data_IF_945413257199
#
_entry.id   IF_945413257199
#
_cell.length_a   1.000
_cell.length_b   1.000
_cell.length_c   1.000
_cell.angle_alpha   90.00
_cell.angle_beta   90.00
_cell.angle_gamma   90.00
#
_symmetry.space_group_name_H-M   'P 1'
#
loop_
_entity.id
_entity.type
_entity.pdbx_description
1 polymer ?
#
# COMPACT_ATOMS: atom_id res chain seq x y z
N UNK A 1 6.14 12.81 -83.98
CA UNK A 1 5.56 11.67 -83.00
C UNK A 1 6.76 12.17 -81.85
N UNK A 2 6.03 12.88 -80.75
CA UNK A 2 6.69 13.21 -79.65
C UNK A 2 6.25 12.14 -78.72
N UNK A 3 7.25 11.41 -78.06
CA UNK A 3 6.85 10.93 -76.93
C UNK A 3 7.27 11.49 -75.95
N UNK A 4 6.25 11.12 -74.53
CA UNK A 4 6.35 12.25 -73.50
C UNK A 4 6.59 10.83 -72.85
N UNK A 5 7.42 11.06 -71.49
CA UNK A 5 7.67 10.30 -70.76
C UNK A 5 7.27 10.42 -69.32
N UNK A 6 6.30 9.13 -68.65
CA UNK A 6 5.54 9.81 -67.61
C UNK A 6 7.41 10.16 -66.20
N UNK A 7 6.75 11.13 -65.70
CA UNK A 7 7.34 11.71 -64.47
C UNK A 7 6.92 10.73 -63.18
N UNK A 8 7.71 9.56 -63.03
CA UNK A 8 7.38 8.89 -61.74
C UNK A 8 7.75 9.97 -60.53
N UNK A 9 7.05 10.24 -59.82
CA UNK A 9 6.74 10.61 -58.14
C UNK A 9 7.12 9.80 -56.73
N UNK A 10 8.70 10.33 -56.39
CA UNK A 10 9.07 9.38 -55.69
C UNK A 10 8.31 9.60 -54.39
N UNK A 11 7.58 9.65 -53.73
CA UNK A 11 6.50 9.58 -52.17
C UNK A 11 7.36 9.27 -51.08
N UNK A 12 8.57 10.17 -50.32
CA UNK A 12 9.24 9.51 -49.46
C UNK A 12 8.86 9.78 -48.16
N UNK A 13 8.32 8.82 -47.47
CA UNK A 13 7.29 8.45 -46.54
C UNK A 13 8.25 8.69 -45.29
N UNK A 14 8.06 10.01 -44.57
CA UNK A 14 8.96 10.17 -43.29
C UNK A 14 8.45 9.66 -42.16
N UNK A 15 8.95 8.44 -41.59
CA UNK A 15 8.72 7.66 -40.32
C UNK A 15 9.15 8.31 -39.15
N UNK A 16 8.50 8.92 -39.05
CA UNK A 16 8.50 10.24 -37.30
C UNK A 16 8.36 9.01 -36.34
N UNK A 17 9.46 8.63 -35.69
CA UNK A 17 9.30 7.41 -34.99
C UNK A 17 9.01 8.55 -33.60
N UNK A 18 8.17 8.47 -32.84
CA UNK A 18 7.38 8.63 -31.41
C UNK A 18 8.22 7.73 -30.74
N UNK A 19 9.22 8.40 -30.03
CA UNK A 19 10.15 7.86 -28.87
C UNK A 19 8.97 7.98 -27.66
N UNK A 20 8.35 7.26 -27.33
CA UNK A 20 7.23 6.72 -25.80
C UNK A 20 8.64 6.93 -24.72
N UNK A 21 8.39 8.13 -24.30
CA UNK A 21 9.38 8.21 -22.83
C UNK A 21 8.34 7.34 -22.04
N UNK A 22 8.63 5.77 -21.91
CA UNK A 22 8.01 5.44 -20.41
C UNK A 22 8.98 6.17 -19.51
N UNK A 23 8.02 7.10 -18.61
CA UNK A 23 8.15 7.26 -17.21
C UNK A 23 7.74 5.89 -16.24
N UNK A 24 9.02 5.27 -16.05
CA UNK A 24 9.46 4.41 -14.87
C UNK A 24 8.83 5.48 -13.54
N UNK A 25 7.92 5.00 -12.87
CA UNK A 25 7.00 5.78 -11.70
C UNK A 25 8.15 4.89 -11.22
N UNK A 26 9.64 5.74 -10.36
CA UNK A 26 9.91 4.92 -9.17
C UNK A 26 8.97 5.42 -7.77
N UNK A 27 8.57 3.89 -7.79
CA UNK A 27 7.68 4.36 -6.47
C UNK A 27 8.90 4.15 -5.22
N UNK A 28 8.84 5.35 -4.47
CA UNK A 28 9.67 5.99 -3.73
C UNK A 28 8.87 4.71 -2.64
N UNK A 29 9.93 3.88 -2.61
CA UNK A 29 10.06 2.88 -1.01
C UNK A 29 10.84 3.80 0.00
N UNK A 30 10.40 4.49 0.84
CA UNK A 30 10.34 4.94 2.20
C UNK A 30 10.70 3.78 3.01
N UNK A 31 12.02 3.62 3.44
CA UNK A 31 11.77 2.56 4.04
C UNK A 31 11.43 3.36 5.53
N UNK A 32 9.87 2.55 5.89
CA UNK A 32 9.47 2.76 6.97
C UNK A 32 10.46 2.39 8.41
N UNK A 33 10.12 3.47 9.25
CA UNK A 33 10.66 3.21 10.45
C UNK A 33 10.55 2.10 11.40
N UNK A 34 9.32 1.63 11.35
CA UNK A 34 8.81 -0.16 11.50
C UNK A 34 9.17 -1.10 11.34
N UNK A 35 9.84 -0.55 9.47
CA UNK A 35 10.48 -2.67 8.74
C UNK A 35 9.82 -1.64 7.13
N UNK A 36 9.60 -3.31 7.07
CA UNK A 36 9.42 -3.06 5.61
C UNK A 36 8.54 -4.74 5.12
N UNK A 37 8.23 -4.10 3.84
CA UNK A 37 6.90 -5.52 3.29
C UNK A 37 8.38 -6.88 3.38
N UNK A 38 7.60 -7.84 3.76
CA UNK A 38 7.83 -9.27 4.34
C UNK A 38 7.06 -10.03 3.76
N UNK A 39 8.53 -11.08 2.96
CA UNK A 39 8.15 -12.38 2.25
C UNK A 39 6.94 -13.15 2.84
N UNK A 40 5.73 -13.52 2.32
CA UNK A 40 5.07 -14.11 3.13
C UNK A 40 5.34 -16.15 3.36
N UNK A 41 6.39 -16.26 2.25
CA UNK A 41 6.72 -17.82 2.68
C UNK A 41 7.77 -17.53 4.30
N UNK A 42 8.30 -16.55 4.22
CA UNK A 42 8.86 -16.67 5.21
C UNK A 42 8.11 -16.35 6.68
N UNK A 43 7.06 -16.05 7.05
CA UNK A 43 5.97 -15.43 7.74
C UNK A 43 6.26 -16.63 9.00
N UNK A 44 6.73 -16.01 10.07
CA UNK A 44 5.76 -16.72 11.36
C UNK A 44 5.16 -17.37 12.34
N UNK A 45 4.50 -16.11 11.35
CA UNK A 45 3.13 -16.04 11.82
C UNK A 45 1.87 -15.78 10.86
N UNK A 46 0.82 -15.80 11.30
CA UNK A 46 -0.59 -15.53 10.50
C UNK A 46 -1.31 -15.02 11.19
N UNK A 47 -1.94 -13.39 11.40
CA UNK A 47 -2.90 -12.80 12.63
C UNK A 47 -3.99 -12.74 11.52
N UNK A 48 -5.04 -13.12 12.23
CA UNK A 48 -6.58 -12.74 11.19
C UNK A 48 -7.10 -11.25 12.17
N UNK A 49 -7.41 -10.32 11.02
CA UNK A 49 -7.85 -8.87 11.56
C UNK A 49 -9.07 -9.03 10.73
N UNK A 50 -10.05 -8.54 11.92
CA UNK A 50 -11.08 -8.02 11.10
C UNK A 50 -11.72 -6.34 11.17
N UNK A 51 -12.24 -6.11 10.33
CA UNK A 51 -12.62 -4.60 10.00
C UNK A 51 -13.47 -4.56 10.07
N UNK A 52 -14.34 -3.23 10.55
CA UNK A 52 -15.25 -2.98 10.63
C UNK A 52 -16.15 -1.96 11.27
N UNK A 53 -17.29 -1.60 10.51
CA UNK A 53 -17.91 0.11 9.97
C UNK A 53 -18.27 0.63 11.70
N UNK A 54 -17.94 -0.46 13.25
CA UNK A 54 -17.66 -0.05 14.42
C UNK A 54 -16.26 1.54 14.54
N UNK A 55 -15.32 1.50 13.15
CA UNK A 55 -14.11 2.09 13.11
C UNK A 55 -12.99 1.04 14.36
N UNK A 56 -12.91 -0.25 14.25
CA UNK A 56 -12.00 -1.16 15.02
C UNK A 56 -11.35 -1.83 13.79
N UNK A 57 -10.18 -2.52 14.38
CA UNK A 57 -9.68 -3.41 13.83
C UNK A 57 -9.45 -4.39 15.18
N UNK A 58 -9.91 -5.62 15.03
CA UNK A 58 -9.96 -7.01 16.04
C UNK A 58 -9.28 -8.03 15.40
N UNK A 59 -8.05 -8.01 15.96
CA UNK A 59 -6.73 -8.96 16.00
C UNK A 59 -7.45 -10.23 16.89
N UNK A 60 -7.13 -11.74 16.52
CA UNK A 60 -7.54 -12.76 16.82
C UNK A 60 -6.79 -13.12 17.93
N UNK A 61 -5.70 -12.28 18.12
CA UNK A 61 -4.66 -12.55 19.15
C UNK A 61 -3.79 -11.42 19.68
N UNK A 62 -3.61 -11.26 20.96
CA UNK A 62 -2.55 -10.14 21.18
C UNK A 62 -1.65 -9.97 20.53
N UNK A 63 -0.94 -8.72 20.36
CA UNK A 63 0.29 -8.46 19.28
C UNK A 63 1.42 -8.20 19.98
N UNK A 64 2.17 -9.62 20.11
CA UNK A 64 3.38 -9.65 20.83
C UNK A 64 4.35 -9.80 19.51
N UNK A 65 5.06 -8.88 19.04
CA UNK A 65 5.81 -8.22 18.01
C UNK A 65 7.51 -7.82 18.47
N UNK A 66 8.38 -8.46 17.78
CA UNK A 66 9.93 -8.39 18.23
C UNK A 66 10.61 -7.93 16.38
N UNK A 67 11.86 -7.42 17.03
CA UNK A 67 12.48 -6.87 15.97
C UNK A 67 12.94 -8.05 14.89
N UNK A 68 12.54 -7.94 13.76
CA UNK A 68 12.85 -9.07 12.84
C UNK A 68 11.56 -10.07 12.62
N UNK A 69 10.77 -9.94 13.17
CA UNK A 69 9.61 -10.98 12.87
C UNK A 69 9.18 -10.45 11.92
N UNK A 70 8.64 -11.53 11.32
CA UNK A 70 7.82 -11.36 9.70
C UNK A 70 6.66 -12.28 10.13
N UNK A 71 5.46 -11.36 9.97
CA UNK A 71 3.70 -11.55 9.61
C UNK A 71 3.09 -11.26 8.87
N UNK A 72 2.07 -12.26 8.42
CA UNK A 72 0.97 -12.29 7.48
C UNK A 72 0.14 -11.83 8.87
N UNK A 73 -0.65 -10.15 8.22
CA UNK A 73 -1.82 -10.46 8.68
C UNK A 73 -3.16 -10.15 7.28
N UNK A 74 -3.54 -11.31 7.91
CA UNK A 74 -5.06 -11.68 6.79
C UNK A 74 -6.38 -10.58 7.26
N UNK A 75 -6.83 -9.43 6.72
CA UNK A 75 -7.40 -8.95 6.97
C UNK A 75 -8.68 -8.59 6.11
N UNK A 76 -9.84 -9.20 7.08
CA UNK A 76 -11.11 -9.45 6.68
C UNK A 76 -12.09 -8.10 6.53
N UNK A 77 -12.92 -7.33 5.64
CA UNK A 77 -13.72 -6.57 6.00
C UNK A 77 -15.04 -7.02 6.26
N UNK A 78 -15.45 -7.09 7.44
CA UNK A 78 -16.92 -7.40 7.71
C UNK A 78 -17.79 -6.47 7.92
N UNK A 79 -17.53 -5.33 7.07
CA UNK A 79 -18.31 -4.30 7.45
C UNK A 79 -18.89 -3.87 6.37
N UNK A 80 -19.50 -2.75 5.92
CA UNK A 80 -20.06 -2.44 4.51
C UNK A 80 -19.37 -1.28 3.78
N UNK A 81 -18.28 -0.63 4.39
CA UNK A 81 -17.55 0.32 3.78
C UNK A 81 -15.93 -0.09 3.30
N UNK A 82 -15.76 0.61 2.57
CA UNK A 82 -14.24 -0.03 2.41
C UNK A 82 -13.55 0.81 3.76
N UNK A 83 -12.29 -0.59 4.13
CA UNK A 83 -11.35 0.06 5.30
C UNK A 83 -9.77 -0.36 4.54
N UNK A 84 -9.07 0.85 4.98
CA UNK A 84 -7.49 0.60 5.02
C UNK A 84 -7.17 -0.23 5.86
N UNK A 85 -5.98 -1.33 6.07
CA UNK A 85 -4.70 -1.54 6.49
C UNK A 85 -3.64 -1.18 6.46
N UNK A 86 -2.98 -0.22 7.63
CA UNK A 86 -1.85 0.31 7.07
C UNK A 86 -1.00 -0.14 8.06
N UNK A 87 0.13 0.14 8.02
CA UNK A 87 1.41 -0.67 9.21
C UNK A 87 2.51 0.55 9.24
N UNK A 88 2.50 1.46 10.01
CA UNK A 88 3.89 2.22 10.09
C UNK A 88 3.77 3.24 11.33
N UNK A 89 4.90 4.17 11.45
CA UNK A 89 4.82 4.91 12.89
C UNK A 89 3.74 6.03 13.09
N UNK A 90 4.06 6.66 13.71
CA UNK A 90 2.94 7.66 14.13
C UNK A 90 2.98 8.49 13.12
N UNK A 91 4.25 9.05 12.64
CA UNK A 91 4.33 10.03 11.67
C UNK A 91 4.17 9.77 10.15
N UNK A 92 4.43 8.65 10.20
CA UNK A 92 4.17 7.89 8.65
C UNK A 92 2.07 7.86 8.69
N UNK A 93 1.36 7.19 9.66
CA UNK A 93 0.22 7.51 9.24
C UNK A 93 -0.41 9.06 9.30
N UNK A 94 -0.08 9.69 9.96
CA UNK A 94 0.10 11.36 9.71
C UNK A 94 -0.01 11.82 8.08
N UNK A 95 1.02 11.53 7.86
CA UNK A 95 1.56 11.72 6.49
C UNK A 95 0.68 11.36 5.31
N UNK A 96 0.10 9.81 5.42
CA UNK A 96 -0.90 9.25 4.73
C UNK A 96 -2.75 9.38 4.86
N UNK A 97 -2.56 10.21 6.11
CA UNK A 97 -4.07 10.80 6.59
C UNK A 97 -3.96 11.72 5.96
N UNK A 98 -3.13 12.78 5.47
CA UNK A 98 -2.51 14.04 4.56
C UNK A 98 -3.05 13.89 3.34
N UNK A 99 -2.43 12.50 2.89
CA UNK A 99 -2.31 11.96 1.08
C UNK A 99 -4.09 12.09 1.13
N UNK A 100 -4.70 10.77 2.14
CA UNK A 100 -5.54 10.64 1.18
C UNK A 100 -6.91 11.56 1.49
N UNK A 101 -7.01 12.62 2.56
CA UNK A 101 -7.50 14.23 2.52
C UNK A 101 -7.37 14.92 1.03
N UNK A 102 -6.35 14.81 0.43
CA UNK A 102 -6.00 15.54 -0.79
C UNK A 102 -6.64 14.19 -1.85
N UNK A 103 -6.64 13.25 -1.51
CA UNK A 103 -6.76 12.56 -2.92
C UNK A 103 -8.03 11.51 -2.21
N UNK A 104 -9.34 11.87 -2.26
CA UNK A 104 -10.36 10.78 -1.86
C UNK A 104 -10.59 9.75 -2.42
N UNK A 105 -10.78 8.54 -1.90
CA UNK A 105 -10.92 7.55 -2.73
C UNK A 105 -10.00 6.98 -3.44
N UNK A 106 -8.83 7.34 -3.03
CA UNK A 106 -7.53 6.28 -3.56
C UNK A 106 -7.86 5.13 -2.68
N UNK A 107 -7.05 3.86 -3.75
CA UNK A 107 -6.87 2.54 -3.58
C UNK A 107 -5.83 2.44 -3.26
N UNK A 108 -5.50 1.60 -2.04
CA UNK A 108 -3.81 1.10 -2.03
C UNK A 108 -3.59 -0.08 -1.92
N UNK A 109 -2.19 -0.71 -2.50
CA UNK A 109 -2.15 -2.02 -2.75
C UNK A 109 -0.21 -1.40 -2.50
N UNK A 110 -0.09 -1.12 -1.77
CA UNK A 110 1.32 -1.04 -1.32
C UNK A 110 1.80 -1.98 -0.61
N UNK A 111 3.18 -1.57 -0.60
CA UNK A 111 4.08 -2.64 0.59
C UNK A 111 3.63 -2.46 2.06
N UNK A 112 3.37 -1.81 2.16
CA UNK A 112 2.75 -1.17 4.02
C UNK A 112 1.20 -1.16 4.03
N UNK A 113 0.34 -0.64 3.01
CA UNK A 113 -1.00 -0.44 3.43
C UNK A 113 -1.61 -1.30 1.96
N UNK A 114 -3.35 -1.74 2.41
CA UNK A 114 -3.90 -2.70 1.44
C UNK A 114 -5.33 -1.76 2.17
N UNK A 115 -5.95 -2.12 0.57
CA UNK A 115 -7.60 -1.02 0.57
C UNK A 115 -8.51 -2.64 0.51
N UNK A 116 -9.18 -3.02 1.72
CA UNK A 116 -9.84 -3.92 1.75
C UNK A 116 -11.55 -3.57 1.72
N UNK A 117 -12.00 -4.10 0.58
CA UNK A 117 -13.60 -3.45 0.15
C UNK A 117 -14.67 -4.57 0.86
N UNK A 118 -15.89 -3.86 1.10
CA UNK A 118 -16.96 -5.51 1.80
C UNK A 118 -16.63 -6.93 1.32
N UNK A 119 -16.78 -7.51 2.89
CA UNK A 119 -16.61 -8.94 2.35
C UNK A 119 -15.38 -9.52 1.71
N UNK A 120 -14.44 -8.58 1.71
CA UNK A 120 -13.36 -8.97 1.08
C UNK A 120 -11.98 -9.62 2.34
N UNK A 121 -10.85 -10.25 1.67
CA UNK A 121 -10.03 -10.89 2.42
C UNK A 121 -8.87 -10.19 1.92
N UNK A 122 -7.95 -9.76 2.46
CA UNK A 122 -6.61 -9.33 1.66
C UNK A 122 -5.44 -9.95 3.04
N UNK A 123 -3.80 -9.61 2.50
CA UNK A 123 -3.20 -10.55 3.43
C UNK A 123 -2.13 -9.27 3.10
N UNK A 124 -1.31 -8.80 4.26
CA UNK A 124 -0.05 -7.78 4.29
C UNK A 124 1.07 -8.55 5.09
N UNK A 125 1.83 -8.49 4.44
CA UNK A 125 3.17 -9.50 5.55
C UNK A 125 4.39 -8.11 5.82
N UNK A 126 4.24 -8.43 6.89
CA UNK A 126 5.45 -6.78 7.16
C UNK A 126 6.83 -7.98 8.10
N UNK A 127 7.94 -7.20 7.90
CA UNK A 127 8.89 -7.54 8.48
C UNK A 127 8.93 -6.28 9.66
N UNK A 128 8.89 -6.45 10.54
CA UNK A 128 9.21 -5.58 11.74
C UNK A 128 10.18 -5.28 11.99
N UNK A 129 10.50 -4.00 12.28
CA UNK A 129 11.72 -3.29 12.95
C UNK A 129 11.51 -2.26 14.14
N UNK A 130 12.55 -2.51 15.03
CA UNK A 130 12.48 -1.63 16.09
C UNK A 130 12.59 -0.56 16.11
N UNK A 131 11.99 0.39 16.39
CA UNK A 131 12.57 1.67 16.27
C UNK A 131 12.75 2.75 17.51
N UNK A 132 13.12 4.04 17.77
CA UNK A 132 13.32 4.45 19.45
C UNK A 132 12.55 4.71 19.90
N UNK A 133 11.24 4.74 19.99
CA UNK A 133 10.13 4.44 19.96
C UNK A 133 9.48 3.79 20.47
N UNK A 134 9.71 2.16 19.88
CA UNK A 134 9.12 0.88 19.95
C UNK A 134 7.43 0.76 20.05
N UNK A 135 7.28 1.47 18.83
CA UNK A 135 5.58 2.10 18.62
C UNK A 135 5.43 1.92 17.44
N UNK A 136 4.82 0.50 17.21
CA UNK A 136 4.22 0.59 15.70
C UNK A 136 2.25 0.85 15.68
N UNK A 137 1.89 1.71 14.47
CA UNK A 137 0.67 2.15 14.43
C UNK A 137 -0.52 1.49 13.35
N UNK A 138 -1.08 0.65 13.37
CA UNK A 138 -2.16 -0.44 12.64
C UNK A 138 -2.88 0.85 12.22
N UNK A 139 -3.36 1.29 11.17
CA UNK A 139 -4.53 2.15 11.26
C UNK A 139 -5.41 2.31 9.80
N UNK A 140 -6.56 2.33 9.59
CA UNK A 140 -7.39 3.03 8.76
C UNK A 140 -6.86 4.47 8.39
N UNK A 141 -6.55 5.08 7.04
CA UNK A 141 -6.89 6.56 6.72
C UNK A 141 -7.44 6.96 5.87
N UNK A 142 -8.59 6.59 5.93
CA UNK A 142 -9.66 6.94 5.06
C UNK A 142 -10.60 7.83 5.61
N UNK A 143 -10.09 9.25 5.37
CA UNK A 143 -10.77 10.10 6.42
C UNK A 143 -11.87 9.84 6.77
N UNK A 144 -11.97 10.23 8.36
CA UNK A 144 -12.66 10.04 9.08
C UNK A 144 -12.67 8.46 9.83
N UNK A 145 -12.14 7.73 9.48
CA UNK A 145 -11.47 6.25 10.61
C UNK A 145 -10.94 6.73 11.75
N UNK A 146 -9.52 7.20 10.91
CA UNK A 146 -8.86 7.20 12.15
C UNK A 146 -9.15 7.99 13.47
N UNK A 147 -9.75 9.10 13.11
CA UNK A 147 -10.28 9.66 13.90
C UNK A 147 -11.46 9.39 15.01
N UNK A 148 -12.19 8.39 14.29
CA UNK A 148 -13.49 7.59 15.08
C UNK A 148 -12.40 6.22 15.64
N UNK A 149 -10.84 6.65 15.93
CA UNK A 149 -10.42 5.75 16.44
C UNK A 149 -10.31 4.01 15.32
N UNK A 150 -10.10 4.44 14.22
CA UNK A 150 -10.05 2.79 13.46
C UNK A 150 -8.67 2.99 13.28
N UNK A 151 -7.28 2.47 14.62
CA UNK A 151 -6.57 2.36 14.43
C UNK A 151 -6.04 1.43 15.71
N UNK A 152 -4.59 0.82 16.13
CA UNK A 152 -3.99 0.04 16.86
C UNK A 152 -2.59 0.40 17.26
N UNK A 153 -2.34 0.80 18.38
CA UNK A 153 -0.86 1.03 18.77
C UNK A 153 -0.43 -0.06 19.39
N UNK A 154 1.14 -0.83 18.90
CA UNK A 154 1.33 -2.22 20.08
C UNK A 154 2.97 -1.45 19.80
N UNK A 155 3.59 -2.56 20.64
CA UNK A 155 5.33 -2.20 20.86
C UNK A 155 6.36 -3.26 20.11
N UNK A 156 6.83 -2.97 19.36
CA UNK A 156 7.62 -3.86 18.69
C UNK A 156 9.45 -4.04 19.84
N UNK A 157 9.34 -4.96 20.77
CA UNK A 157 10.29 -5.31 21.31
C UNK A 157 11.56 -5.62 20.58
N UNK A 158 13.01 -4.93 21.22
CA UNK A 158 14.40 -5.37 20.87
C UNK A 158 14.66 -7.03 21.59
N UNK A 159 14.76 -8.14 20.34
CA UNK A 159 15.03 -9.08 20.76
C UNK A 159 16.38 -9.30 21.99
#
# INVERSE_FOLDING_TARGET
MIRTLPRTIILTMLCSGILSKSALAHAHHETSSVGSPGNAAKATKTIQVTASDNMRFNFSQKLKLHDGDIISFQVTNIGKVPHEFSIGDEKEQKAHQEMMRAMPGMVHEDGNTITVNPGETKTLTWKFKSNPKHEVVFACNIPGHFEAGMYKKATVATT
#
